data_IF_593466560194
#
_entry.id   IF_593466560194
#
_cell.length_a   1.000
_cell.length_b   1.000
_cell.length_c   1.000
_cell.angle_alpha   90.00
_cell.angle_beta   90.00
_cell.angle_gamma   90.00
#
_symmetry.space_group_name_H-M   'P 1'
#
loop_
_entity.id
_entity.type
_entity.pdbx_description
1 polymer ?
#
# COMPACT_ATOMS: atom_id res chain seq x y z
N UNK A 1 -28.16 16.89 10.40
CA UNK A 1 -26.46 16.50 9.95
C UNK A 1 -26.15 15.13 9.34
N UNK A 2 -27.30 14.22 9.64
CA UNK A 2 -26.98 12.86 9.04
C UNK A 2 -28.00 12.48 8.24
N UNK A 3 -27.21 13.18 6.92
CA UNK A 3 -28.19 12.14 5.42
C UNK A 3 -27.83 11.02 5.17
N UNK A 4 -27.90 9.89 4.50
CA UNK A 4 -28.12 9.06 4.35
C UNK A 4 -26.90 9.16 2.62
N UNK A 5 -26.54 10.51 2.17
CA UNK A 5 -25.68 10.65 1.48
C UNK A 5 -24.77 11.31 1.43
N UNK A 6 -24.36 12.39 2.61
CA UNK A 6 -23.58 12.53 3.63
C UNK A 6 -22.44 10.97 3.89
N UNK A 7 -23.33 10.61 4.28
CA UNK A 7 -22.69 9.35 5.37
C UNK A 7 -21.63 8.20 4.18
N UNK A 8 -22.58 8.07 2.72
CA UNK A 8 -21.86 7.39 1.65
C UNK A 8 -20.78 8.25 1.03
N UNK A 9 -20.43 9.34 1.15
CA UNK A 9 -19.73 10.55 0.91
C UNK A 9 -18.48 9.79 1.78
N UNK A 10 -18.39 10.12 2.79
CA UNK A 10 -17.32 10.17 3.45
C UNK A 10 -16.92 8.65 4.25
N UNK A 11 -17.76 7.52 3.60
CA UNK A 11 -17.52 6.38 3.32
C UNK A 11 -16.40 6.36 2.43
N UNK A 12 -16.58 6.95 1.20
CA UNK A 12 -16.17 6.98 0.00
C UNK A 12 -14.60 7.48 -0.05
N UNK A 13 -14.70 8.51 0.71
CA UNK A 13 -13.30 9.34 0.89
C UNK A 13 -12.54 8.78 2.27
N UNK A 14 -13.19 8.44 3.05
CA UNK A 14 -12.31 7.43 3.85
C UNK A 14 -11.70 5.91 3.16
N UNK A 15 -12.40 5.65 1.97
CA UNK A 15 -11.82 4.62 1.54
C UNK A 15 -10.62 5.00 0.98
N UNK A 16 -10.32 6.29 -0.05
CA UNK A 16 -9.26 6.35 -0.78
C UNK A 16 -8.24 7.39 0.20
N UNK A 17 -8.89 7.28 1.04
CA UNK A 17 -7.46 8.07 2.61
C UNK A 17 -7.07 6.91 2.41
N UNK A 18 -7.08 5.77 3.02
CA UNK A 18 -6.80 4.55 3.33
C UNK A 18 -5.56 3.93 2.27
N UNK A 19 -6.42 3.83 1.17
CA UNK A 19 -5.87 3.85 0.06
C UNK A 19 -4.72 4.53 -0.53
N UNK A 20 -5.16 6.01 -0.38
CA UNK A 20 -3.27 6.98 -0.58
C UNK A 20 -2.63 6.42 0.61
N UNK A 21 -2.57 6.54 1.79
CA UNK A 21 -2.13 5.99 2.82
C UNK A 21 -1.26 4.48 2.83
N UNK A 22 -2.10 3.65 2.21
CA UNK A 22 -1.04 2.33 1.59
C UNK A 22 -0.40 2.23 0.75
N UNK A 23 -0.22 3.43 -0.75
CA UNK A 23 0.17 3.60 -1.41
C UNK A 23 1.43 4.54 -1.12
N UNK A 24 1.66 5.33 -0.04
CA UNK A 24 2.68 6.12 0.48
C UNK A 24 3.85 5.03 0.74
N UNK A 25 2.81 3.80 2.56
CA UNK A 25 3.63 2.84 3.23
C UNK A 25 4.72 2.14 2.13
N UNK A 26 3.92 1.22 1.08
CA UNK A 26 4.18 0.85 0.06
C UNK A 26 5.77 1.38 -0.85
N UNK A 27 5.46 2.65 -1.12
CA UNK A 27 6.18 3.01 -1.96
C UNK A 27 7.57 3.36 -0.95
N UNK A 28 7.37 4.12 0.18
CA UNK A 28 8.64 4.05 1.06
C UNK A 28 9.33 2.35 1.15
N UNK A 29 8.70 1.63 2.14
CA UNK A 29 9.15 0.66 2.46
C UNK A 29 9.93 -0.51 0.54
N UNK A 30 9.00 -0.06 0.06
CA UNK A 30 9.48 -1.02 -1.10
C UNK A 30 11.17 0.06 -1.71
N UNK A 31 10.89 1.24 -1.52
CA UNK A 31 11.92 1.72 -2.13
C UNK A 31 13.13 1.54 -1.40
N UNK A 32 13.33 1.68 -0.03
CA UNK A 32 14.28 1.19 0.89
C UNK A 32 14.88 0.13 0.68
N UNK A 33 14.25 -0.83 0.45
CA UNK A 33 14.42 -2.38 0.03
C UNK A 33 15.26 -2.66 -0.94
N UNK A 34 14.43 -2.15 -2.27
CA UNK A 34 14.70 -2.20 -3.59
C UNK A 34 15.67 -1.60 -4.75
N UNK A 35 15.62 -0.39 -4.24
CA UNK A 35 16.83 0.66 -4.67
C UNK A 35 18.03 1.19 -3.65
N UNK A 36 18.98 0.27 -3.88
CA UNK A 36 20.17 0.82 -3.16
C UNK A 36 20.98 1.62 -3.53
N UNK A 37 20.96 1.87 -5.20
CA UNK A 37 21.69 2.67 -5.62
C UNK A 37 21.06 4.11 -6.20
N UNK A 38 21.37 5.25 -6.41
CA UNK A 38 20.21 6.27 -7.44
C UNK A 38 20.05 5.49 -8.79
N UNK A 39 18.71 5.23 -9.17
CA UNK A 39 18.43 4.41 -10.40
C UNK A 39 18.79 5.39 -11.73
N UNK A 40 18.52 4.85 -12.34
CA UNK A 40 18.76 5.44 -14.04
C UNK A 40 17.30 6.17 -14.64
N UNK A 41 17.51 6.52 -15.17
CA UNK A 41 16.42 6.98 -16.36
C UNK A 41 15.12 6.40 -16.41
N UNK A 42 15.34 4.83 -15.96
CA UNK A 42 14.43 3.63 -15.84
C UNK A 42 14.77 2.68 -14.69
N UNK A 43 13.58 1.95 -14.20
CA UNK A 43 14.24 1.16 -13.31
C UNK A 43 14.71 -0.16 -14.17
N UNK A 44 16.15 -0.48 -13.87
CA UNK A 44 16.51 -2.23 -14.11
C UNK A 44 14.81 -2.99 -13.88
N UNK A 45 15.57 -4.33 -15.10
CA UNK A 45 14.67 -5.23 -14.35
C UNK A 45 14.89 -6.09 -13.42
N UNK A 46 15.45 -6.30 -12.15
CA UNK A 46 15.87 -6.57 -11.00
C UNK A 46 15.64 -5.45 -10.09
N UNK A 47 15.22 -4.14 -10.38
CA UNK A 47 14.35 -3.50 -9.59
C UNK A 47 12.84 -3.34 -9.61
N UNK A 48 12.20 -3.72 -11.18
CA UNK A 48 11.38 -4.04 -11.27
C UNK A 48 10.65 -5.16 -10.25
N UNK A 49 11.30 -6.13 -10.71
CA UNK A 49 10.78 -7.86 -10.62
C UNK A 49 10.91 -7.72 -8.65
N UNK A 50 11.60 -6.79 -8.37
CA UNK A 50 11.89 -6.44 -6.65
C UNK A 50 10.99 -5.77 -6.03
N UNK A 51 10.37 -4.81 -6.86
CA UNK A 51 9.00 -3.62 -6.53
C UNK A 51 8.50 -4.39 -6.24
N UNK A 52 7.93 -5.15 -7.34
CA UNK A 52 6.95 -6.11 -7.44
C UNK A 52 6.64 -7.12 -6.75
N UNK A 53 7.58 -7.99 -6.67
CA UNK A 53 7.48 -8.77 -5.46
C UNK A 53 7.69 -8.33 -3.92
N UNK A 54 7.91 -6.99 -3.50
CA UNK A 54 7.77 -6.35 -2.22
C UNK A 54 6.22 -6.08 -2.07
N UNK A 55 5.82 -4.56 -3.07
CA UNK A 55 4.75 -4.66 -2.76
C UNK A 55 3.44 -5.85 -2.60
N UNK A 56 3.90 -6.77 -3.33
CA UNK A 56 2.44 -8.17 -3.14
C UNK A 56 3.47 -8.79 -1.79
N UNK A 57 4.28 -8.93 -1.73
CA UNK A 57 4.63 -9.69 -0.19
C UNK A 57 4.19 -8.83 0.94
N UNK A 58 4.34 -7.53 0.94
CA UNK A 58 4.32 -6.69 2.00
C UNK A 58 2.26 -6.77 1.96
N UNK A 59 1.56 -6.78 0.79
CA UNK A 59 0.30 -7.02 0.87
C UNK A 59 -0.09 -8.36 1.46
N UNK A 60 0.68 -9.06 0.89
CA UNK A 60 -0.27 -10.69 2.02
C UNK A 60 0.31 -10.53 3.26
N UNK A 61 0.97 -10.25 3.75
CA UNK A 61 1.48 -10.01 4.96
C UNK A 61 0.72 -9.34 5.76
N UNK A 62 0.16 -7.98 5.58
CA UNK A 62 -0.70 -7.01 6.07
C UNK A 62 -1.69 -7.99 6.18
N UNK A 63 -2.68 -8.95 5.28
CA UNK A 63 -3.67 -9.50 5.25
C UNK A 63 -3.57 -10.33 6.09
N UNK A 64 -2.42 -10.90 6.25
CA UNK A 64 -2.31 -12.27 7.18
C UNK A 64 -2.66 -11.84 8.61
N UNK A 65 -1.44 -10.39 9.11
CA UNK A 65 -1.45 -9.78 10.42
C UNK A 65 -3.21 -9.38 10.59
N UNK A 66 -3.72 -8.73 9.84
CA UNK A 66 -5.44 -8.59 10.23
C UNK A 66 -5.94 -9.38 10.64
N UNK A 67 -6.08 -10.49 9.78
CA UNK A 67 -6.81 -11.59 9.94
C UNK A 67 -6.60 -12.25 11.28
N UNK A 68 -5.64 -12.01 11.93
CA UNK A 68 -4.58 -12.89 13.04
C UNK A 68 -5.22 -11.71 13.82
N UNK A 69 -5.51 -10.31 14.08
CA UNK A 69 -5.86 -9.35 15.08
C UNK A 69 -7.21 -9.33 15.20
N UNK A 70 -8.20 -10.14 14.11
CA UNK A 70 -9.73 -10.07 14.06
C UNK A 70 -10.13 -11.65 14.62
N UNK A 71 -9.04 -12.41 14.92
CA UNK A 71 -9.22 -13.62 15.64
C UNK A 71 -8.81 -14.00 17.22
N UNK A 72 -8.53 -12.52 17.30
CA UNK A 72 -8.56 -12.35 18.65
C UNK A 72 -9.57 -11.37 19.53
#
# INVERSE_FOLDING_TARGET
MDTPELQQFLEQEKQKMMVSEMVGKLTNVCWDKCITSTPGSKFSSGETTCLTNCAQRYLDMSVIIAKRFQMQ
#
